data_IF_328929238833
#
_entry.id   IF_328929238833
#
_cell.length_a   1.000
_cell.length_b   1.000
_cell.length_c   1.000
_cell.angle_alpha   90.00
_cell.angle_beta   90.00
_cell.angle_gamma   90.00
#
_symmetry.space_group_name_H-M   'P 1'
#
loop_
_entity.id
_entity.type
_entity.pdbx_description
1 polymer ?
#
# COMPACT_ATOMS: atom_id res chain seq x y z
N UNK A 1 -10.97 18.11 27.74
CA UNK A 1 -10.35 19.34 27.66
C UNK A 1 -8.94 19.10 28.49
N UNK A 2 -8.04 19.61 27.34
CA UNK A 2 -6.73 19.55 27.99
C UNK A 2 -5.91 20.96 28.35
N UNK A 3 -5.56 21.03 29.79
CA UNK A 3 -4.64 21.80 30.34
C UNK A 3 -3.37 21.90 29.97
N UNK A 4 -2.53 23.50 29.26
CA UNK A 4 -0.94 23.31 29.25
C UNK A 4 -0.97 25.05 29.67
N UNK A 5 0.23 25.18 29.28
CA UNK A 5 0.60 26.06 30.09
C UNK A 5 1.96 26.59 28.96
N UNK A 6 2.09 27.90 28.83
CA UNK A 6 3.35 28.50 28.05
C UNK A 6 4.16 28.81 29.00
N UNK A 7 5.26 28.38 29.41
CA UNK A 7 6.70 28.91 29.80
C UNK A 7 8.14 28.93 29.25
N UNK A 8 8.55 30.12 29.07
CA UNK A 8 10.07 30.52 28.34
C UNK A 8 9.68 29.64 26.83
N UNK A 9 8.74 30.49 25.86
CA UNK A 9 8.51 29.48 24.73
C UNK A 9 7.74 28.09 24.27
N UNK A 10 8.24 27.47 26.31
CA UNK A 10 7.57 25.88 25.58
C UNK A 10 6.33 25.12 25.93
N UNK A 11 5.85 24.68 25.62
CA UNK A 11 4.59 24.20 25.99
C UNK A 11 4.70 23.78 26.74
N UNK A 12 4.23 23.19 28.28
CA UNK A 12 3.93 22.37 28.86
C UNK A 12 2.29 21.99 29.26
N UNK A 13 2.68 20.44 29.36
CA UNK A 13 0.75 20.00 29.55
C UNK A 13 0.99 19.48 30.61
N UNK A 14 -0.13 19.37 31.16
CA UNK A 14 -0.36 18.61 32.62
C UNK A 14 -0.17 17.56 32.75
N UNK A 15 0.06 16.72 33.62
CA UNK A 15 0.97 15.54 33.74
C UNK A 15 -0.24 14.20 34.08
N UNK A 16 -1.96 14.93 34.53
CA UNK A 16 -2.56 14.39 34.82
C UNK A 16 -3.47 13.47 33.90
N UNK A 17 -2.88 14.26 32.58
CA UNK A 17 -4.04 13.94 31.24
C UNK A 17 -5.04 15.05 30.91
N UNK A 18 -6.17 14.32 30.21
CA UNK A 18 -7.64 14.92 29.74
C UNK A 18 -8.08 15.52 30.69
N UNK A 19 -8.88 16.07 31.12
CA UNK A 19 -10.16 16.36 31.67
C UNK A 19 -11.50 15.72 31.03
N UNK A 20 -12.46 15.52 31.63
CA UNK A 20 -13.69 14.84 31.16
C UNK A 20 -14.85 15.74 30.47
N UNK A 21 -14.92 17.27 31.55
CA UNK A 21 -15.96 18.20 31.97
C UNK A 21 -14.99 19.39 31.70
N UNK A 22 -15.65 20.48 31.42
CA UNK A 22 -14.76 21.60 31.11
C UNK A 22 -14.87 22.51 32.41
N UNK A 23 -16.01 22.23 33.52
CA UNK A 23 -15.75 22.54 34.72
C UNK A 23 -14.51 22.08 35.91
N UNK A 24 -14.36 20.55 35.55
CA UNK A 24 -12.67 19.94 36.13
C UNK A 24 -11.90 20.94 35.54
N UNK A 25 -11.54 21.40 33.80
CA UNK A 25 -10.45 21.84 33.61
C UNK A 25 -10.51 23.45 33.88
N UNK A 26 -11.65 24.18 34.00
CA UNK A 26 -11.44 25.29 34.69
C UNK A 26 -11.31 25.05 36.39
N UNK A 27 -11.48 24.33 37.48
CA UNK A 27 -10.97 24.33 38.79
C UNK A 27 -9.89 24.47 38.48
N UNK A 28 -9.12 23.38 37.63
CA UNK A 28 -7.83 23.22 37.06
C UNK A 28 -6.76 24.53 37.12
N UNK A 29 -7.76 25.21 36.17
CA UNK A 29 -7.00 26.13 35.55
C UNK A 29 -7.00 27.91 36.88
N UNK A 30 -8.09 27.75 37.39
CA UNK A 30 -8.06 28.91 38.48
C UNK A 30 -7.34 28.49 39.49
N UNK A 31 -6.47 26.95 39.79
CA UNK A 31 -5.44 27.06 40.85
C UNK A 31 -4.14 27.04 40.73
N UNK A 32 -4.19 27.75 39.16
CA UNK A 32 -2.73 27.69 38.56
C UNK A 32 -2.56 29.53 38.43
N UNK A 33 -4.06 29.72 37.97
CA UNK A 33 -3.91 31.31 37.83
C UNK A 33 -3.51 32.28 38.66
N UNK A 34 -2.58 32.96 38.30
CA UNK A 34 -1.55 33.70 39.55
C UNK A 34 -0.58 33.56 40.25
N UNK A 35 -0.29 32.10 39.99
CA UNK A 35 1.10 31.39 40.99
C UNK A 35 2.41 31.49 39.85
N UNK A 36 3.41 31.30 40.31
CA UNK A 36 4.59 31.44 39.26
C UNK A 36 4.41 29.89 38.57
N UNK A 37 5.24 29.63 37.45
CA UNK A 37 5.94 28.24 37.15
C UNK A 37 7.11 27.84 37.42
N UNK A 38 7.15 26.75 38.41
CA UNK A 38 8.70 26.34 38.81
C UNK A 38 9.40 25.11 38.14
N UNK A 39 10.43 25.38 37.09
CA UNK A 39 11.31 23.94 37.08
C UNK A 39 11.26 22.64 38.25
N UNK A 40 10.97 22.03 38.13
CA UNK A 40 11.52 20.63 39.41
C UNK A 40 12.34 19.92 38.80
N UNK A 41 12.40 19.51 37.83
CA UNK A 41 12.98 18.32 37.54
C UNK A 41 13.60 18.68 35.83
N UNK A 42 14.88 17.61 35.35
CA UNK A 42 14.51 17.68 33.76
C UNK A 42 16.02 16.59 34.12
N UNK A 43 15.41 15.47 32.75
CA UNK A 43 16.27 14.31 33.10
C UNK A 43 16.63 14.15 31.24
N UNK A 44 17.59 14.32 30.99
CA UNK A 44 18.28 13.86 29.47
C UNK A 44 18.71 12.37 29.35
N UNK A 45 18.42 11.70 28.53
CA UNK A 45 18.67 10.31 28.23
C UNK A 45 19.21 10.35 26.68
N UNK A 46 20.25 10.02 26.29
CA UNK A 46 20.70 9.30 24.80
C UNK A 46 20.15 7.95 24.46
N UNK A 47 19.57 8.09 23.48
CA UNK A 47 18.88 7.23 22.47
C UNK A 47 19.63 6.90 21.40
N UNK A 48 19.41 5.66 20.87
CA UNK A 48 19.97 4.90 19.77
C UNK A 48 18.75 4.16 18.90
N UNK A 49 19.29 5.17 17.73
CA UNK A 49 17.44 4.95 16.81
C UNK A 49 18.16 3.98 15.78
N UNK A 50 17.59 2.84 15.34
CA UNK A 50 18.46 2.02 14.20
C UNK A 50 18.05 2.16 13.28
N UNK A 51 18.78 1.95 12.14
CA UNK A 51 18.07 1.94 10.67
C UNK A 51 16.97 1.28 10.65
N UNK A 52 15.97 1.97 9.29
CA UNK A 52 14.68 0.71 9.14
C UNK A 52 15.43 -0.21 8.51
N UNK A 53 14.38 -1.51 9.06
CA UNK A 53 14.47 -2.75 8.19
C UNK A 53 14.26 -2.70 6.69
N UNK A 54 14.95 -3.45 5.59
CA UNK A 54 14.93 -3.59 4.40
C UNK A 54 13.47 -3.83 4.17
N UNK A 55 13.62 -3.63 3.01
CA UNK A 55 11.80 -4.11 2.39
C UNK A 55 11.55 -5.33 1.97
N UNK A 56 10.29 -6.04 2.78
CA UNK A 56 9.73 -6.92 1.95
C UNK A 56 8.50 -6.12 1.34
N UNK A 57 7.61 -7.35 0.39
CA UNK A 57 6.97 -6.53 -0.48
C UNK A 57 5.64 -5.81 0.15
N UNK A 58 4.90 -6.19 1.08
CA UNK A 58 4.14 -5.21 2.03
C UNK A 58 4.49 -4.08 2.11
N UNK A 59 5.86 -3.57 3.17
CA UNK A 59 6.85 -2.18 3.51
C UNK A 59 7.34 -1.85 2.25
N UNK A 60 7.37 -2.49 1.30
CA UNK A 60 7.67 -1.67 -0.18
C UNK A 60 6.32 -0.64 -0.88
N UNK A 61 5.34 -1.36 -0.93
CA UNK A 61 4.15 -1.56 -1.57
C UNK A 61 3.46 0.03 -0.23
N UNK A 62 3.58 0.10 0.59
CA UNK A 62 3.10 1.24 1.64
C UNK A 62 3.95 2.01 1.67
N UNK A 63 5.58 2.14 1.54
CA UNK A 63 6.31 3.13 1.04
C UNK A 63 5.45 4.12 0.29
N UNK A 64 5.72 2.93 -1.06
CA UNK A 64 5.08 3.54 -2.49
C UNK A 64 4.25 4.17 -2.56
N UNK A 65 3.16 3.87 -1.84
CA UNK A 65 2.05 4.76 -1.66
C UNK A 65 1.71 5.89 -0.67
N UNK A 66 2.27 5.95 0.13
CA UNK A 66 2.56 6.86 1.07
C UNK A 66 2.98 8.37 -0.16
N UNK A 67 4.65 7.83 -0.36
CA UNK A 67 5.56 8.61 -1.40
C UNK A 67 4.80 8.86 -2.38
N UNK A 68 4.62 8.55 -3.21
CA UNK A 68 3.88 8.87 -4.84
C UNK A 68 2.63 8.29 -5.08
N UNK A 69 2.43 7.93 -4.18
CA UNK A 69 0.64 7.13 -4.08
C UNK A 69 0.00 6.29 -5.06
N UNK A 70 1.45 5.49 -5.87
CA UNK A 70 1.33 4.17 -6.35
C UNK A 70 0.38 2.99 -5.37
N UNK A 71 -0.46 2.21 -6.52
CA UNK A 71 -1.34 1.45 -5.85
C UNK A 71 -0.59 0.19 -5.37
N UNK A 72 -1.11 -0.51 -4.66
CA UNK A 72 -0.25 -1.84 -4.35
C UNK A 72 -0.26 -3.08 -5.78
N UNK A 73 -0.75 -2.61 -6.79
CA UNK A 73 -0.77 -3.49 -7.57
C UNK A 73 0.30 -2.79 -8.58
N UNK A 74 0.38 -0.93 -8.63
CA UNK A 74 1.02 -0.85 -9.45
C UNK A 74 2.57 -1.00 -9.10
N UNK A 75 2.80 -1.18 -7.35
CA UNK A 75 4.06 -1.36 -6.87
C UNK A 75 4.54 -2.68 -7.24
N UNK A 76 4.08 -3.18 -7.84
CA UNK A 76 4.21 -4.75 -7.58
C UNK A 76 4.70 -5.09 -8.61
N UNK A 77 3.81 -4.46 -10.35
CA UNK A 77 4.48 -4.76 -11.60
C UNK A 77 5.87 -3.67 -11.36
N UNK A 78 6.04 -2.54 -10.91
CA UNK A 78 7.27 -2.30 -11.17
C UNK A 78 8.47 -2.67 -10.33
N UNK A 79 8.09 -3.33 -9.76
CA UNK A 79 9.51 -3.89 -8.70
C UNK A 79 9.75 -5.30 -9.53
N UNK A 80 8.45 -5.91 -10.01
CA UNK A 80 8.96 -6.80 -10.97
C UNK A 80 9.09 -6.66 -12.27
N UNK A 81 9.36 -5.17 -12.78
CA UNK A 81 10.27 -5.06 -13.66
C UNK A 81 11.77 -4.79 -13.75
N UNK A 82 12.07 -4.37 -12.15
CA UNK A 82 12.96 -4.02 -11.78
C UNK A 82 13.92 -5.18 -11.79
N UNK A 83 12.84 -6.28 -11.14
CA UNK A 83 13.63 -7.66 -10.72
C UNK A 83 13.78 -8.43 -12.00
N UNK A 84 13.07 -8.44 -13.35
CA UNK A 84 13.47 -8.77 -14.69
C UNK A 84 14.59 -8.04 -14.97
N UNK A 85 14.45 -6.57 -14.80
CA UNK A 85 15.79 -6.07 -15.79
C UNK A 85 17.22 -6.35 -14.75
N UNK A 86 17.17 -7.30 -13.53
CA UNK A 86 17.92 -7.99 -12.93
C UNK A 86 18.77 -6.88 -12.14
N UNK A 87 18.41 -5.73 -11.87
CA UNK A 87 18.51 -4.93 -10.66
C UNK A 87 18.16 -5.01 -9.41
N UNK A 88 17.06 -5.51 -9.08
CA UNK A 88 16.44 -5.71 -7.56
C UNK A 88 16.71 -7.44 -7.89
N UNK A 89 16.40 -8.04 -6.28
CA UNK A 89 16.17 -9.27 -5.77
C UNK A 89 15.10 -9.54 -6.17
N UNK A 90 14.45 -10.52 -5.99
CA UNK A 90 13.06 -11.61 -5.86
C UNK A 90 12.39 -10.55 -5.21
N UNK A 91 11.00 -9.87 -5.90
CA UNK A 91 10.27 -8.91 -5.25
C UNK A 91 8.86 -9.61 -4.08
N UNK A 92 8.30 -10.91 -4.27
CA UNK A 92 7.50 -11.55 -3.41
C UNK A 92 7.89 -12.29 -2.29
N UNK A 93 8.44 -11.55 -1.27
CA UNK A 93 8.78 -11.79 -0.23
C UNK A 93 7.96 -11.28 1.12
N UNK A 94 8.49 -12.14 2.19
CA UNK A 94 7.37 -11.95 3.16
C UNK A 94 8.64 -11.04 4.36
N UNK A 95 9.99 -11.51 4.22
CA UNK A 95 11.21 -11.23 5.22
C UNK A 95 11.45 -9.82 4.69
N UNK A 96 12.21 -9.11 5.87
CA UNK A 96 13.48 -7.78 5.59
C UNK A 96 14.55 -8.23 6.39
N UNK A 97 14.98 -9.60 6.50
CA UNK A 97 16.51 -10.00 6.79
C UNK A 97 16.90 -10.58 5.34
N UNK A 98 18.42 -10.42 5.65
CA UNK A 98 19.17 -11.03 4.30
C UNK A 98 19.69 -12.01 4.97
N UNK A 99 20.16 -13.02 4.53
CA UNK A 99 20.92 -14.95 5.04
C UNK A 99 22.27 -14.20 4.32
N UNK A 100 23.16 -15.34 5.82
CA UNK A 100 24.54 -15.35 6.27
C UNK A 100 24.96 -14.93 4.70
N UNK A 101 24.97 -15.72 3.40
CA UNK A 101 25.63 -15.88 1.93
C UNK A 101 25.37 -14.81 1.34
N UNK A 102 24.87 -14.06 1.70
CA UNK A 102 24.37 -12.82 0.74
C UNK A 102 25.47 -11.60 1.60
N UNK A 103 26.16 -11.40 2.92
CA UNK A 103 26.93 -11.10 3.13
C UNK A 103 28.23 -10.21 2.56
N UNK A 104 29.19 -11.35 2.09
CA UNK A 104 30.13 -11.59 0.84
C UNK A 104 29.77 -10.70 0.03
N UNK A 105 28.64 -10.82 -0.83
CA UNK A 105 28.17 -10.32 -2.05
C UNK A 105 27.62 -8.48 -1.99
N UNK A 106 27.66 -8.02 0.00
CA UNK A 106 27.14 -6.71 -0.03
C UNK A 106 28.59 -5.63 -0.62
N UNK A 107 30.03 -5.90 -0.73
CA UNK A 107 30.42 -4.85 -1.05
C UNK A 107 30.57 -4.28 -2.83
N UNK A 108 30.95 -5.86 -3.57
CA UNK A 108 30.30 -6.01 -4.91
C UNK A 108 28.56 -4.81 -5.18
N UNK A 109 27.39 -5.31 -4.27
CA UNK A 109 26.60 -4.58 -4.60
C UNK A 109 26.48 -3.25 -4.29
N UNK A 110 27.37 -2.24 -2.79
CA UNK A 110 27.42 -1.02 -3.13
C UNK A 110 28.12 -0.59 -4.36
N UNK A 111 29.43 -1.35 -4.96
CA UNK A 111 30.12 -0.50 -5.46
C UNK A 111 29.28 -0.45 -7.04
N UNK A 112 28.13 -1.16 -7.46
CA UNK A 112 27.13 -0.92 -8.38
C UNK A 112 26.09 -0.05 -7.96
N UNK A 113 25.98 0.62 -6.99
CA UNK A 113 24.93 2.12 -6.85
C UNK A 113 25.92 3.08 -7.25
N UNK A 114 25.91 2.75 -8.80
CA UNK A 114 26.88 4.09 -8.82
C UNK A 114 26.36 6.02 -8.80
N UNK A 115 25.02 5.80 -8.64
CA UNK A 115 24.23 7.09 -8.76
C UNK A 115 24.31 7.38 -7.24
N UNK A 116 25.00 6.92 -5.83
CA UNK A 116 24.78 6.99 -4.66
C UNK A 116 26.62 7.08 -4.29
N UNK A 117 27.18 7.23 -5.16
CA UNK A 117 28.86 6.86 -4.42
C UNK A 117 29.09 8.09 -3.43
N UNK A 118 28.55 9.17 -3.24
CA UNK A 118 28.83 9.81 -1.77
C UNK A 118 28.01 8.89 -0.86
N UNK A 119 26.98 8.44 -0.76
CA UNK A 119 26.58 7.20 0.32
C UNK A 119 27.41 6.46 0.46
N UNK A 120 27.65 5.68 -0.56
CA UNK A 120 28.36 4.51 -0.19
C UNK A 120 30.16 4.67 0.17
N UNK A 121 30.27 6.01 -0.33
CA UNK A 121 31.81 6.13 0.26
C UNK A 121 32.99 5.73 1.62
N UNK A 122 31.78 5.88 2.64
CA UNK A 122 31.58 4.86 3.81
C UNK A 122 32.01 4.06 3.98
N UNK A 123 31.84 2.77 2.71
CA UNK A 123 32.48 1.57 2.57
C UNK A 123 33.70 1.06 1.76
N UNK A 124 33.80 2.09 0.87
CA UNK A 124 35.13 1.87 0.29
C UNK A 124 36.30 1.54 0.79
N UNK A 125 36.32 2.01 2.08
CA UNK A 125 38.22 1.75 2.53
C UNK A 125 37.83 1.09 3.99
N UNK A 126 36.58 0.83 4.22
CA UNK A 126 36.65 0.04 6.00
C UNK A 126 35.63 -1.55 5.80
N UNK A 127 35.46 -1.77 6.34
CA UNK A 127 34.68 -3.38 6.79
C UNK A 127 33.37 -2.79 7.00
N UNK A 128 32.59 -3.36 5.87
CA UNK A 128 31.15 -3.14 6.05
C UNK A 128 30.20 -3.70 7.46
N UNK A 129 29.37 -3.58 8.18
CA UNK A 129 29.67 -3.98 9.72
C UNK A 129 28.30 -4.87 9.13
N UNK A 130 28.61 -6.55 10.12
CA UNK A 130 27.58 -7.56 9.50
C UNK A 130 26.68 -7.18 10.82
N UNK A 131 25.49 -7.04 11.42
CA UNK A 131 24.13 -6.83 12.04
C UNK A 131 23.67 -8.18 12.09
N UNK A 132 23.37 -8.70 13.63
CA UNK A 132 22.05 -9.60 13.29
C UNK A 132 20.54 -8.76 13.28
N UNK A 133 20.52 -7.72 13.09
CA UNK A 133 19.30 -6.64 12.53
C UNK A 133 19.37 -6.66 11.11
N UNK A 134 20.26 -7.04 10.41
CA UNK A 134 20.06 -6.91 9.35
C UNK A 134 20.10 -8.76 8.60
N UNK A 135 21.31 -9.37 9.44
CA UNK A 135 21.60 -10.80 8.94
C UNK A 135 21.06 -12.03 9.97
N UNK A 136 20.10 -12.40 9.36
CA UNK A 136 19.58 -13.56 10.15
C UNK A 136 18.73 -14.89 9.23
N UNK A 137 19.74 -15.70 9.48
CA UNK A 137 19.03 -17.16 8.70
C UNK A 137 17.68 -17.24 9.24
N UNK A 138 17.63 -17.40 10.62
CA UNK A 138 16.03 -18.41 11.07
C UNK A 138 14.96 -17.12 10.48
N UNK A 139 15.15 -16.11 10.01
CA UNK A 139 13.82 -15.13 9.50
C UNK A 139 13.76 -14.81 7.88
N UNK A 140 14.63 -15.65 7.41
CA UNK A 140 14.83 -15.95 5.99
C UNK A 140 14.36 -17.26 5.92
N UNK A 141 13.29 -17.49 4.52
CA UNK A 141 12.78 -18.91 4.54
C UNK A 141 13.34 -19.12 3.03
N UNK A 142 12.74 -18.90 2.14
CA UNK A 142 13.06 -19.17 0.84
C UNK A 142 13.86 -17.86 0.08
N UNK A 143 13.35 -16.95 0.49
CA UNK A 143 14.08 -15.85 -0.09
C UNK A 143 14.18 -14.65 0.90
N UNK A 144 15.29 -14.25 0.54
CA UNK A 144 15.74 -12.27 1.42
C UNK A 144 14.98 -11.41 1.23
N UNK A 145 15.19 -10.45 1.59
CA UNK A 145 14.57 -9.23 1.88
C UNK A 145 14.86 -8.69 0.41
N UNK A 146 14.38 -7.36 -0.22
CA UNK A 146 14.59 -7.00 -1.81
C UNK A 146 15.26 -6.01 -1.21
N UNK A 147 16.58 -6.09 -2.21
CA UNK A 147 17.74 -5.32 -2.05
C UNK A 147 18.11 -5.39 -3.54
N UNK A 148 19.08 -3.90 -4.01
CA UNK A 148 19.74 -4.05 -5.23
C UNK A 148 20.62 -4.91 -5.85
N UNK A 149 21.21 -5.42 -6.52
CA UNK A 149 22.02 -6.27 -6.83
C UNK A 149 23.37 -5.87 -7.70
N UNK A 150 24.38 -6.23 -7.96
CA UNK A 150 25.23 -5.88 -8.47
C UNK A 150 25.53 -5.38 -9.83
N UNK A 151 24.12 -5.49 -10.52
CA UNK A 151 24.07 -4.74 -11.78
C UNK A 151 22.96 -3.30 -11.58
N UNK A 152 24.16 -2.67 -12.45
CA UNK A 152 24.41 -0.89 -12.74
C UNK A 152 22.79 -0.84 -13.10
N UNK A 153 22.29 -0.27 -12.56
CA UNK A 153 20.57 0.60 -13.39
C UNK A 153 20.67 1.15 -13.71
N UNK A 154 20.32 0.94 -15.19
CA UNK A 154 20.36 1.73 -16.41
C UNK A 154 19.39 2.12 -16.73
N UNK A 155 18.66 2.43 -17.70
CA UNK A 155 17.16 2.76 -18.03
C UNK A 155 16.45 2.12 -17.59
N UNK A 156 15.94 3.18 -16.66
CA UNK A 156 14.60 2.86 -15.81
C UNK A 156 13.77 4.15 -16.35
N UNK A 157 12.72 3.39 -16.55
CA UNK A 157 11.54 4.73 -16.68
C UNK A 157 11.16 5.52 -15.44
N UNK A 158 10.80 6.91 -14.87
CA UNK A 158 10.43 7.68 -13.91
C UNK A 158 9.89 6.94 -12.85
N UNK A 159 9.18 5.96 -13.37
CA UNK A 159 8.20 5.01 -11.91
C UNK A 159 9.74 4.22 -10.98
N UNK A 160 10.35 3.51 -12.13
CA UNK A 160 11.14 2.50 -11.90
C UNK A 160 12.11 3.25 -11.28
N UNK A 161 12.88 4.11 -11.57
CA UNK A 161 13.71 5.11 -10.35
C UNK A 161 13.34 5.43 -9.01
N UNK A 162 11.81 5.94 -8.85
CA UNK A 162 11.63 6.14 -7.42
C UNK A 162 11.39 5.15 -6.82
N UNK A 163 10.82 3.72 -7.31
CA UNK A 163 10.90 2.77 -6.50
C UNK A 163 12.56 2.10 -6.29
N UNK A 164 13.35 2.16 -7.33
CA UNK A 164 15.07 1.27 -7.15
C UNK A 164 15.38 2.65 -6.09
N UNK A 165 14.94 3.91 -6.08
CA UNK A 165 16.18 4.76 -4.87
C UNK A 165 15.59 4.66 -3.54
N UNK A 166 13.73 4.07 -3.89
CA UNK A 166 13.91 3.91 -2.46
C UNK A 166 14.55 2.33 -1.80
N UNK A 167 14.65 1.27 -3.00
CA UNK A 167 15.22 0.08 -2.35
C UNK A 167 16.43 0.74 -2.19
N UNK A 168 17.20 1.49 -2.87
CA UNK A 168 18.99 1.39 -2.60
C UNK A 168 18.93 2.13 -1.57
N UNK A 169 18.75 3.31 -1.12
CA UNK A 169 18.60 4.04 0.11
C UNK A 169 18.67 3.37 1.21
N UNK A 170 17.32 2.60 1.27
CA UNK A 170 17.29 1.62 2.19
C UNK A 170 18.59 0.49 2.59
N UNK A 171 18.42 -0.17 1.44
CA UNK A 171 19.77 -0.97 1.60
C UNK A 171 20.83 -0.59 2.10
N UNK A 172 21.42 0.48 1.73
CA UNK A 172 22.67 1.83 2.03
C UNK A 172 22.43 2.10 4.11
N UNK A 173 21.48 1.93 3.60
CA UNK A 173 21.23 3.02 5.56
C UNK A 173 21.11 2.02 6.17
N UNK A 174 20.89 0.47 6.21
CA UNK A 174 20.69 -0.44 7.08
C UNK A 174 23.00 -0.81 6.85
N UNK A 175 23.34 -0.46 6.69
CA UNK A 175 24.65 -0.17 6.92
C UNK A 175 25.16 0.94 7.30
N UNK A 176 24.54 2.01 7.75
CA UNK A 176 24.73 3.24 8.18
C UNK A 176 24.81 3.09 10.15
N UNK A 177 25.50 3.58 10.59
CA UNK A 177 25.54 3.86 12.44
C UNK A 177 24.01 4.16 12.16
N UNK A 178 23.81 3.87 14.36
CA UNK A 178 22.59 3.85 14.82
C UNK A 178 22.04 6.11 14.49
N UNK A 179 21.39 6.17 14.52
CA UNK A 179 21.09 7.93 14.64
C UNK A 179 21.05 7.81 16.19
N UNK A 180 21.96 8.97 16.33
CA UNK A 180 21.50 9.13 18.28
C UNK A 180 20.75 10.29 18.44
N UNK A 181 20.10 10.45 19.66
CA UNK A 181 18.85 10.86 19.93
C UNK A 181 19.28 11.66 21.61
N UNK A 182 18.96 12.79 21.31
CA UNK A 182 19.13 13.38 23.27
C UNK A 182 17.60 13.74 23.11
N UNK A 183 16.89 12.79 24.50
CA UNK A 183 16.19 12.76 24.73
C UNK A 183 15.22 13.91 25.83
N UNK A 184 14.93 15.43 26.27
CA UNK A 184 14.93 15.87 27.23
C UNK A 184 13.40 15.46 28.23
N UNK A 185 12.81 15.27 28.87
CA UNK A 185 12.34 15.69 30.00
C UNK A 185 12.56 16.78 31.20
N UNK A 186 11.34 17.71 30.87
CA UNK A 186 11.16 18.81 31.52
C UNK A 186 10.30 18.57 32.71
N UNK A 187 9.95 18.42 33.40
CA UNK A 187 9.08 18.67 35.04
C UNK A 187 9.09 19.88 35.56
N UNK A 188 7.61 20.64 35.71
CA UNK A 188 7.37 21.95 36.07
C UNK A 188 6.46 21.66 36.82
N UNK A 189 5.79 22.68 37.87
CA UNK A 189 4.53 22.48 38.80
C UNK A 189 4.43 24.27 38.84
N UNK A 190 3.12 24.06 39.05
CA UNK A 190 2.20 25.40 39.31
C UNK A 190 1.48 25.29 40.40
N UNK A 191 1.61 25.49 42.07
CA UNK A 191 0.64 25.25 42.89
C UNK A 191 0.13 23.76 43.33
N UNK A 192 1.22 22.74 43.35
CA UNK A 192 1.28 21.62 42.95
C UNK A 192 0.60 20.79 42.09
N UNK A 193 0.41 21.31 41.17
CA UNK A 193 0.06 20.73 39.80
C UNK A 193 1.10 20.73 38.76
N UNK A 194 1.43 19.39 38.60
CA UNK A 194 2.55 18.92 37.42
C UNK A 194 2.46 19.32 36.20
N UNK A 195 3.20 19.52 35.34
CA UNK A 195 3.21 20.05 34.19
C UNK A 195 4.74 18.95 33.67
N UNK A 196 4.57 18.84 32.39
CA UNK A 196 5.66 18.34 31.81
C UNK A 196 5.65 18.61 30.20
N UNK A 197 7.56 18.87 29.70
CA UNK A 197 7.61 18.80 28.23
C UNK A 197 8.69 18.14 28.15
N UNK A 198 8.47 18.13 26.42
CA UNK A 198 9.60 16.58 25.98
C UNK A 198 9.79 17.08 24.83
N UNK A 199 11.10 16.91 24.66
CA UNK A 199 12.34 17.60 23.99
C UNK A 199 12.85 16.40 22.94
N UNK A 200 13.01 16.36 21.58
CA UNK A 200 13.90 15.52 21.07
C UNK A 200 15.43 16.44 20.09
N UNK A 201 16.55 16.09 20.41
CA UNK A 201 17.67 16.70 19.77
C UNK A 201 18.36 15.51 18.96
N UNK A 202 18.58 15.18 17.94
CA UNK A 202 19.44 14.65 17.03
C UNK A 202 20.74 15.07 17.30
N UNK A 203 21.75 14.06 17.81
CA UNK A 203 22.82 14.54 18.10
C UNK A 203 24.07 14.29 17.17
N UNK A 204 23.63 13.26 16.56
CA UNK A 204 24.40 12.44 15.51
C UNK A 204 22.91 11.80 14.48
N UNK A 205 23.21 12.22 13.30
CA UNK A 205 22.17 11.96 12.22
C UNK A 205 22.46 10.11 11.57
N UNK A 206 23.14 9.99 11.86
CA UNK A 206 23.66 8.17 11.37
C UNK A 206 23.41 7.99 9.99
N UNK A 207 21.76 7.17 10.42
CA UNK A 207 21.69 6.38 8.95
C UNK A 207 20.62 7.25 8.56
N UNK A 208 20.06 8.67 8.97
CA UNK A 208 19.03 9.57 8.43
C UNK A 208 19.83 10.23 7.21
N UNK A 209 21.33 10.74 7.41
CA UNK A 209 21.74 10.90 6.15
C UNK A 209 21.22 10.88 5.06
N UNK A 210 21.17 9.00 4.90
CA UNK A 210 20.92 8.83 3.33
C UNK A 210 19.54 9.11 2.81
N UNK A 211 18.28 9.53 3.53
CA UNK A 211 17.30 9.96 3.09
C UNK A 211 16.95 11.57 2.79
N UNK A 212 18.41 12.46 3.08
CA UNK A 212 17.85 13.82 3.00
C UNK A 212 17.38 14.51 3.91
N UNK A 213 16.98 15.92 3.79
CA UNK A 213 16.01 16.77 4.77
C UNK A 213 14.92 16.84 4.45
N UNK A 214 14.57 16.60 3.82
CA UNK A 214 12.77 16.32 3.27
C UNK A 214 12.08 15.17 3.81
N UNK A 215 12.95 14.24 3.85
CA UNK A 215 12.16 12.84 4.57
C UNK A 215 12.59 12.53 5.87
N UNK A 216 13.19 13.57 6.77
CA UNK A 216 13.44 13.73 8.21
C UNK A 216 12.06 14.64 8.55
N UNK A 217 11.30 15.13 8.46
CA UNK A 217 10.36 16.31 8.18
C UNK A 217 9.43 15.57 9.08
N UNK A 218 8.67 14.43 9.60
CA UNK A 218 7.98 13.98 10.08
C UNK A 218 8.12 13.62 11.40
N UNK A 219 9.65 13.93 12.08
CA UNK A 219 9.62 13.78 13.47
C UNK A 219 10.66 15.03 13.56
N UNK A 220 10.03 16.43 13.48
CA UNK A 220 10.63 17.12 13.82
C UNK A 220 11.14 17.61 15.41
N UNK A 221 13.04 18.13 15.29
CA UNK A 221 13.23 18.37 15.83
C UNK A 221 12.26 18.93 17.15
N UNK A 222 11.69 18.60 17.96
CA UNK A 222 11.35 20.17 19.27
C UNK A 222 12.47 20.29 20.58
N UNK A 223 13.46 20.86 19.55
CA UNK A 223 14.64 21.63 20.89
C UNK A 223 13.66 22.87 21.99
N UNK A 224 13.99 22.20 22.96
CA UNK A 224 14.19 22.48 23.75
C UNK A 224 14.66 23.71 24.64
N UNK A 225 14.37 24.88 24.63
CA UNK A 225 15.31 25.69 25.71
C UNK A 225 15.94 25.07 26.84
N UNK A 226 17.26 25.74 27.02
CA UNK A 226 18.22 25.78 28.69
C UNK A 226 17.23 25.91 29.29
N UNK A 227 17.00 24.35 30.12
CA UNK A 227 16.46 25.07 31.83
C UNK A 227 16.66 24.72 32.77
N UNK A 228 16.92 25.67 33.85
CA UNK A 228 17.47 25.14 34.94
C UNK A 228 16.42 25.04 36.08
N UNK A 229 17.00 23.74 36.99
CA UNK A 229 16.38 22.68 38.03
C UNK A 229 16.42 24.25 39.08
N UNK A 230 14.86 24.47 39.15
CA UNK A 230 14.28 25.62 40.38
C UNK A 230 14.19 26.94 39.89
N UNK A 231 14.46 27.07 38.53
CA UNK A 231 13.83 28.27 37.80
C UNK A 231 12.51 28.89 37.87
N UNK A 232 12.06 29.57 38.03
CA UNK A 232 10.39 29.98 38.88
C UNK A 232 10.40 31.46 37.62
N UNK A 233 9.37 31.21 37.02
CA UNK A 233 8.80 32.96 36.33
C UNK A 233 7.59 32.80 35.98
N UNK A 234 7.08 33.80 35.06
CA UNK A 234 5.58 34.29 35.20
C UNK A 234 5.26 32.67 33.94
N UNK A 235 4.20 32.61 33.80
CA UNK A 235 3.50 31.59 32.44
C UNK A 235 2.04 32.04 32.12
N UNK A 236 1.74 31.25 31.21
CA UNK A 236 0.49 31.89 30.37
C UNK A 236 -0.54 30.31 30.55
N UNK A 237 -1.09 30.03 31.24
CA UNK A 237 -2.11 28.62 30.91
C UNK A 237 -2.99 28.49 30.12
N UNK A 238 -3.29 28.23 29.87
CA UNK A 238 -4.45 27.83 28.66
C UNK A 238 -5.37 26.53 28.76
N UNK A 239 -6.43 26.85 29.03
CA UNK A 239 -7.63 25.22 28.84
C UNK A 239 -7.84 24.98 27.06
N UNK A 240 -7.62 24.06 26.75
CA UNK A 240 -8.55 24.17 25.03
C UNK A 240 -9.50 22.95 24.94
N UNK A 241 -10.74 23.25 24.17
CA UNK A 241 -11.67 22.25 24.16
C UNK A 241 -10.69 21.20 23.14
N UNK A 242 -10.97 19.92 23.66
CA UNK A 242 -10.63 18.13 22.41
C UNK A 242 -11.94 17.75 21.92
N UNK A 243 -12.08 17.55 21.02
CA UNK A 243 -13.53 16.45 20.47
C UNK A 243 -12.24 15.41 20.14
N UNK A 244 -12.53 14.20 20.26
CA UNK A 244 -12.28 12.87 19.78
C UNK A 244 -12.65 12.66 18.40
N UNK A 245 -12.01 12.21 17.99
CA UNK A 245 -11.71 12.40 16.21
C UNK A 245 -12.21 10.80 15.51
N UNK A 246 -12.97 10.45 14.58
CA UNK A 246 -13.60 9.18 13.93
C UNK A 246 -12.16 8.53 14.10
N UNK A 247 -12.11 7.19 13.58
CA UNK A 247 -10.84 6.41 12.75
C UNK A 247 -10.73 7.19 11.51
N UNK A 248 -9.65 7.63 10.83
CA UNK A 248 -9.40 7.83 9.83
C UNK A 248 -9.34 6.78 8.68
N UNK A 249 -10.22 7.03 7.85
CA UNK A 249 -10.21 5.85 6.47
C UNK A 249 -9.31 5.22 6.10
N UNK A 250 -9.25 4.29 5.85
CA UNK A 250 -8.24 3.82 5.40
C UNK A 250 -7.57 4.07 3.71
N UNK A 251 -6.40 4.58 3.71
CA UNK A 251 -5.58 4.29 2.44
C UNK A 251 -5.33 2.97 2.23
N UNK A 252 -4.31 2.67 0.69
CA UNK A 252 -4.33 1.33 0.80
C UNK A 252 -3.08 0.81 1.75
N UNK A 253 -1.95 1.86 1.92
CA UNK A 253 -1.17 1.46 2.46
C UNK A 253 -2.02 1.32 4.02
N UNK A 254 -2.58 1.90 4.99
CA UNK A 254 -2.78 1.56 5.75
C UNK A 254 -3.90 0.22 5.55
N UNK A 255 -4.70 0.15 5.05
CA UNK A 255 -5.17 -1.24 4.81
C UNK A 255 -4.34 -2.26 4.33
N UNK A 256 -3.36 -2.49 3.71
CA UNK A 256 -2.37 -3.60 3.70
C UNK A 256 -1.62 -3.53 5.14
N UNK A 257 -1.45 -2.61 5.94
CA UNK A 257 -0.94 -2.51 7.05
C UNK A 257 -1.74 -3.13 7.88
N UNK A 258 -2.93 -2.99 7.95
CA UNK A 258 -4.16 -3.77 8.45
C UNK A 258 -4.26 -5.27 8.44
N UNK A 259 -4.53 -5.67 6.87
CA UNK A 259 -4.12 -6.96 6.46
C UNK A 259 -2.82 -7.64 7.53
N UNK A 260 -2.33 -6.97 6.96
CA UNK A 260 -0.65 -7.49 7.80
C UNK A 260 -0.57 -7.83 9.36
N UNK A 261 -1.32 -7.11 10.12
CA UNK A 261 -1.51 -6.91 11.64
C UNK A 261 -2.51 -7.53 11.91
N UNK A 262 -4.00 -7.99 11.02
CA UNK A 262 -5.30 -8.49 11.23
C UNK A 262 -5.18 -9.14 12.63
N UNK A 263 -4.55 -10.12 12.95
CA UNK A 263 -4.52 -11.07 14.15
C UNK A 263 -4.42 -9.83 15.59
N UNK A 264 -3.56 -8.70 15.46
CA UNK A 264 -3.73 -7.77 16.47
C UNK A 264 -5.72 -7.60 16.93
N UNK A 265 -6.72 -7.91 16.07
CA UNK A 265 -7.94 -7.78 16.29
C UNK A 265 -8.80 -8.85 16.76
N UNK A 266 -7.78 -10.14 16.82
CA UNK A 266 -8.77 -11.15 17.13
C UNK A 266 -7.78 -11.54 18.69
N UNK A 267 -9.28 -12.16 19.78
CA UNK A 267 -9.32 -12.29 21.07
C UNK A 267 -8.61 -13.41 21.46
N UNK A 268 -9.01 -14.46 20.58
CA UNK A 268 -8.33 -15.79 20.96
C UNK A 268 -6.70 -15.49 20.90
N UNK A 269 -5.89 -15.88 21.66
CA UNK A 269 -4.34 -15.87 21.22
C UNK A 269 -3.89 -16.94 20.67
N UNK A 270 -4.33 -17.90 20.54
CA UNK A 270 -4.01 -19.20 19.78
C UNK A 270 -4.25 -18.82 18.14
N UNK A 271 -5.40 -18.30 17.83
CA UNK A 271 -5.33 -17.60 16.67
C UNK A 271 -4.78 -16.33 15.62
N UNK A 272 -4.71 -15.39 16.99
CA UNK A 272 -3.86 -14.48 17.27
C UNK A 272 -2.29 -15.00 16.56
N UNK A 273 -1.70 -15.69 17.30
CA UNK A 273 -0.13 -16.29 16.80
C UNK A 273 -0.70 -16.96 15.49
N UNK A 274 -1.45 -17.59 15.55
CA UNK A 274 -1.59 -17.75 13.72
C UNK A 274 -1.94 -17.30 12.79
N UNK A 275 -2.38 -15.87 13.13
CA UNK A 275 -2.21 -14.28 11.98
C UNK A 275 -1.29 -13.95 12.21
N UNK A 276 -0.20 -14.02 13.40
CA UNK A 276 0.86 -12.97 13.32
C UNK A 276 1.66 -13.14 12.55
N UNK A 277 1.96 -14.25 12.11
CA UNK A 277 2.92 -14.47 10.72
C UNK A 277 2.63 -14.09 9.54
N UNK A 278 1.48 -14.59 8.94
CA UNK A 278 0.75 -14.27 7.63
C UNK A 278 -0.27 -12.69 7.58
N UNK A 279 -0.66 -12.79 8.60
CA UNK A 279 -1.96 -11.49 8.56
C UNK A 279 -3.22 -12.55 7.73
N UNK A 280 -3.96 -11.50 6.85
CA UNK A 280 -4.59 -11.76 5.63
C UNK A 280 -4.23 -11.57 4.60
N UNK A 281 -4.19 -12.95 4.25
CA UNK A 281 -3.31 -12.91 2.52
C UNK A 281 -2.02 -12.59 2.57
N UNK A 282 -1.15 -13.05 2.24
CA UNK A 282 0.08 -13.55 1.85
C UNK A 282 0.52 -11.99 1.10
N UNK A 283 1.81 -11.27 1.38
CA UNK A 283 2.26 -10.66 0.44
C UNK A 283 2.26 -10.24 -0.40
N UNK A 284 2.23 -12.06 -1.27
CA UNK A 284 2.13 -11.77 -2.87
C UNK A 284 0.27 -11.41 -4.02
N UNK A 285 -0.13 -11.62 -2.84
CA UNK A 285 -1.47 -11.81 -2.61
C UNK A 285 -2.16 -10.67 -2.56
N UNK A 286 -2.30 -9.73 -1.47
CA UNK A 286 -2.94 -9.12 -0.57
C UNK A 286 -3.11 -7.69 -2.11
N UNK A 287 -2.07 -7.54 -3.07
CA UNK A 287 -2.77 -6.32 -3.92
C UNK A 287 -3.56 -6.91 -4.96
N UNK A 288 -3.48 -8.26 -5.26
CA UNK A 288 -4.44 -8.66 -5.68
C UNK A 288 -6.09 -8.82 -5.55
N UNK A 289 -5.86 -8.68 -4.05
CA UNK A 289 -7.25 -8.95 -3.26
C UNK A 289 -8.24 -8.03 -3.12
N UNK A 290 -6.92 -6.02 -2.78
CA UNK A 290 -7.51 -4.93 -3.03
C UNK A 290 -8.32 -4.86 -4.20
N UNK A 291 -7.61 -4.74 -5.14
CA UNK A 291 -8.16 -4.76 -7.05
C UNK A 291 -9.23 -5.82 -7.06
N UNK A 292 -9.26 -7.02 -6.59
CA UNK A 292 -10.65 -7.84 -6.20
C UNK A 292 -11.73 -6.69 -5.79
N UNK A 293 -11.47 -6.21 -4.70
CA UNK A 293 -12.51 -5.54 -4.01
C UNK A 293 -13.07 -4.00 -4.65
N UNK A 294 -12.05 -3.37 -5.90
CA UNK A 294 -12.21 -2.59 -6.99
C UNK A 294 -12.92 -2.79 -7.89
N UNK A 295 -12.45 -4.07 -8.65
CA UNK A 295 -13.10 -4.77 -9.44
C UNK A 295 -14.58 -5.03 -9.41
N UNK A 296 -14.96 -5.42 -8.47
CA UNK A 296 -16.01 -5.88 -7.73
C UNK A 296 -17.07 -4.35 -7.06
N UNK A 297 -16.42 -3.44 -7.27
CA UNK A 297 -17.03 -2.06 -7.02
C UNK A 297 -17.44 -2.39 -5.38
N UNK A 298 -16.86 -3.37 -4.51
CA UNK A 298 -17.01 -3.05 -3.47
C UNK A 298 -16.89 -2.04 -2.76
N UNK A 299 -15.61 -1.19 -2.92
CA UNK A 299 -14.52 0.08 -2.22
C UNK A 299 -14.71 0.70 -3.40
N UNK A 300 -14.33 2.11 -3.30
CA UNK A 300 -13.95 3.06 -4.50
C UNK A 300 -13.03 4.28 -3.92
N UNK A 301 -12.24 4.61 -4.79
CA UNK A 301 -10.88 5.71 -4.44
C UNK A 301 -11.18 6.92 -4.24
N UNK A 302 -11.22 7.67 -3.23
CA UNK A 302 -11.50 9.17 -2.99
C UNK A 302 -10.41 9.85 -2.91
N UNK A 303 -9.87 10.22 -3.69
CA UNK A 303 -8.31 10.74 -3.62
C UNK A 303 -7.71 9.73 -2.56
N UNK A 304 -6.93 9.94 -1.74
CA UNK A 304 -6.17 8.38 -1.27
C UNK A 304 -6.98 8.06 -0.44
N UNK A 305 -8.26 8.23 -0.07
CA UNK A 305 -8.98 7.17 1.00
C UNK A 305 -9.64 6.11 0.33
N UNK A 306 -9.89 5.51 1.00
CA UNK A 306 -10.59 4.24 0.16
C UNK A 306 -11.89 3.97 1.10
N UNK A 307 -12.86 4.03 0.31
CA UNK A 307 -14.38 4.29 0.57
C UNK A 307 -15.18 2.77 0.32
N UNK A 308 -15.83 2.22 1.33
CA UNK A 308 -16.79 1.77 1.10
C UNK A 308 -18.17 1.98 0.05
N UNK A 309 -18.12 1.18 -1.00
CA UNK A 309 -19.39 1.73 -1.86
C UNK A 309 -21.04 1.14 -1.12
N UNK A 310 -21.76 1.71 -1.62
CA UNK A 310 -23.37 0.90 -0.87
C UNK A 310 -23.47 -0.49 -1.65
N UNK A 311 -23.28 -1.28 -2.52
CA UNK A 311 -23.23 -2.45 -3.22
C UNK A 311 -22.29 -2.99 -1.53
N UNK A 312 -21.13 -2.49 -1.38
CA UNK A 312 -20.01 -3.02 -0.43
C UNK A 312 -21.16 -3.36 1.16
N UNK A 313 -21.50 -2.13 1.42
CA UNK A 313 -21.95 -2.10 2.09
C UNK A 313 -23.38 -3.14 2.44
N UNK A 314 -24.21 -3.24 1.56
CA UNK A 314 -25.13 -4.00 1.53
C UNK A 314 -24.81 -5.33 1.49
N UNK A 315 -23.32 -6.11 0.15
CA UNK A 315 -23.22 -7.47 0.85
C UNK A 315 -22.73 -7.82 2.20
N UNK A 316 -21.69 -6.82 2.93
CA UNK A 316 -21.98 -7.05 4.54
C UNK A 316 -22.72 -7.58 5.14
N UNK A 317 -23.97 -6.82 4.88
CA UNK A 317 -25.49 -6.80 6.00
C UNK A 317 -25.76 -7.91 5.41
N UNK A 318 -25.25 -7.88 4.38
CA UNK A 318 -26.43 -9.44 3.66
C UNK A 318 -25.99 -10.61 3.95
N UNK A 319 -24.55 -10.98 4.68
CA UNK A 319 -23.49 -11.98 5.16
C UNK A 319 -24.06 -12.10 6.43
N UNK A 320 -25.18 -13.17 6.77
CA UNK A 320 -25.36 -13.30 8.28
C UNK A 320 -24.40 -14.29 9.29
N UNK A 321 -23.06 -15.05 8.46
CA UNK A 321 -22.09 -15.80 8.77
C UNK A 321 -21.23 -14.55 9.56
N UNK A 322 -21.24 -14.31 10.69
CA UNK A 322 -20.05 -13.53 11.07
C UNK A 322 -19.14 -14.10 11.24
N UNK A 323 -18.48 -15.12 11.16
CA UNK A 323 -17.17 -15.72 10.45
C UNK A 323 -16.86 -15.55 9.25
N UNK A 324 -17.31 -15.28 8.80
CA UNK A 324 -17.09 -14.63 7.17
C UNK A 324 -16.66 -13.71 7.48
N UNK A 325 -17.16 -12.73 8.32
CA UNK A 325 -16.79 -11.21 8.11
C UNK A 325 -15.54 -10.72 9.23
N UNK A 326 -15.34 -12.30 9.84
CA UNK A 326 -14.27 -11.55 10.51
C UNK A 326 -12.75 -12.16 10.15
N UNK A 327 -11.91 -12.03 10.83
CA UNK A 327 -10.62 -12.35 10.87
C UNK A 327 -10.19 -13.75 11.31
N UNK A 328 -10.88 -14.23 12.33
CA UNK A 328 -10.69 -15.48 13.10
C UNK A 328 -10.91 -16.56 12.49
N UNK A 329 -11.79 -16.74 11.27
CA UNK A 329 -12.17 -17.63 10.27
C UNK A 329 -10.64 -18.02 9.46
N UNK A 330 -9.93 -17.09 9.06
CA UNK A 330 -8.27 -16.81 8.73
C UNK A 330 -7.26 -17.73 9.55
N UNK A 331 -7.43 -17.15 10.86
CA UNK A 331 -6.86 -18.28 11.97
C UNK A 331 -6.97 -19.16 12.48
N UNK A 332 -8.40 -19.51 12.08
CA UNK A 332 -8.40 -21.17 12.31
C UNK A 332 -8.08 -21.78 11.43
N UNK A 333 -7.95 -21.51 10.25
CA UNK A 333 -7.57 -21.96 9.33
C UNK A 333 -6.01 -22.47 8.98
N UNK A 334 -5.58 -20.88 8.89
CA UNK A 334 -4.14 -21.07 9.02
C UNK A 334 -3.23 -21.73 10.76
N UNK A 335 -3.90 -22.01 11.78
CA UNK A 335 -3.84 -22.24 12.70
C UNK A 335 -3.73 -24.20 12.45
N UNK A 336 -4.87 -24.82 12.03
CA UNK A 336 -5.38 -26.33 11.44
C UNK A 336 -4.04 -26.45 10.12
N UNK A 337 -3.57 -25.49 9.11
CA UNK A 337 -2.64 -26.11 8.12
C UNK A 337 -1.18 -26.28 8.82
N UNK A 338 -0.63 -25.49 9.81
CA UNK A 338 0.24 -25.63 10.62
C UNK A 338 0.46 -26.43 11.33
N UNK A 339 -0.99 -26.93 12.02
CA UNK A 339 -0.72 -28.60 12.92
C UNK A 339 -0.70 -29.64 11.34
N UNK A 340 -1.32 -29.45 10.72
CA UNK A 340 -0.65 -30.68 9.27
C UNK A 340 0.75 -30.42 9.02
N UNK A 341 1.42 -29.56 8.78
CA UNK A 341 2.60 -29.33 8.41
C UNK A 341 4.04 -29.79 9.60
N UNK A 342 2.87 -30.04 11.15
CA UNK A 342 3.31 -30.32 12.25
C UNK A 342 3.14 -31.86 12.27
N UNK A 343 2.33 -32.37 11.18
CA UNK A 343 1.73 -33.64 11.47
C UNK A 343 1.53 -33.62 12.88
N UNK A 344 0.36 -32.82 13.55
CA UNK A 344 -0.64 -33.12 14.62
C UNK A 344 -2.07 -32.96 14.34
N UNK A 345 -2.07 -32.61 13.30
CA UNK A 345 -3.66 -32.94 12.34
C UNK A 345 -3.73 -33.45 11.03
N UNK A 346 -4.90 -33.92 10.70
CA UNK A 346 -4.76 -34.70 9.24
C UNK A 346 -5.16 -33.94 8.24
N UNK A 347 -4.34 -33.81 6.80
CA UNK A 347 -5.11 -33.24 6.23
C UNK A 347 -6.44 -33.67 5.35
N UNK A 348 -6.86 -35.27 5.30
CA UNK A 348 -8.31 -35.09 5.08
C UNK A 348 -9.65 -35.09 5.88
N UNK A 349 -9.34 -34.29 7.43
CA UNK A 349 -9.89 -34.65 8.21
C UNK A 349 -10.42 -32.44 8.09
N UNK A 350 -9.31 -32.16 7.98
CA UNK A 350 -9.64 -30.51 7.15
C UNK A 350 -10.27 -30.38 6.11
N UNK A 351 -9.88 -30.77 5.11
CA UNK A 351 -10.88 -31.11 3.87
C UNK A 351 -12.10 -31.81 4.13
N UNK A 352 -12.45 -32.20 4.59
CA UNK A 352 -13.86 -32.72 5.01
C UNK A 352 -14.79 -31.47 5.82
N UNK A 353 -14.32 -30.83 6.78
CA UNK A 353 -14.88 -29.72 7.86
C UNK A 353 -14.53 -28.74 6.33
N UNK A 354 -13.64 -28.49 5.91
CA UNK A 354 -14.08 -27.16 4.97
C UNK A 354 -15.06 -27.14 3.82
N UNK A 355 -15.35 -29.11 3.16
CA UNK A 355 -16.33 -29.21 2.47
C UNK A 355 -17.60 -29.00 3.36
N UNK A 356 -17.98 -29.33 4.36
CA UNK A 356 -19.05 -29.78 5.23
C UNK A 356 -19.34 -28.13 5.62
N UNK A 357 -18.48 -26.83 6.13
CA UNK A 357 -18.73 -25.50 6.06
C UNK A 357 -18.80 -25.16 4.97
N UNK A 358 -18.22 -25.01 3.74
CA UNK A 358 -18.61 -24.68 2.30
C UNK A 358 -20.36 -25.09 2.29
N UNK A 359 -20.69 -26.41 2.24
CA UNK A 359 -21.91 -27.33 2.05
C UNK A 359 -23.17 -26.19 2.85
N UNK A 360 -22.50 -26.01 4.46
CA UNK A 360 -23.70 -25.06 5.08
C UNK A 360 -24.04 -23.99 4.63
N UNK A 361 -22.79 -22.96 4.52
CA UNK A 361 -23.04 -22.07 3.88
C UNK A 361 -23.77 -21.64 2.54
N UNK A 362 -23.52 -22.66 1.98
CA UNK A 362 -24.29 -22.69 0.22
C UNK A 362 -25.99 -22.57 0.51
N UNK A 363 -26.30 -23.61 1.30
CA UNK A 363 -27.72 -24.09 1.64
C UNK A 363 -28.09 -22.95 2.85
N UNK A 364 -27.40 -22.37 3.31
CA UNK A 364 -27.93 -21.04 4.14
C UNK A 364 -28.43 -20.00 3.22
N UNK A 365 -27.80 -19.84 2.19
CA UNK A 365 -27.70 -18.75 1.16
C UNK A 365 -28.65 -19.49 0.24
N UNK A 366 -28.99 -19.89 -0.15
CA UNK A 366 -29.60 -20.94 -0.88
C UNK A 366 -31.35 -20.97 0.08
N UNK A 367 -31.55 -20.67 0.94
CA UNK A 367 -32.92 -20.75 1.75
C UNK A 367 -33.16 -19.55 2.17
N UNK A 368 -32.06 -18.32 2.20
CA UNK A 368 -32.35 -16.39 2.64
C UNK A 368 -33.01 -16.18 1.29
N UNK A 369 -34.23 -16.11 1.57
CA UNK A 369 -35.03 -15.06 0.71
C UNK A 369 -34.96 -13.57 1.24
N UNK A 370 -34.62 -13.43 2.34
CA UNK A 370 -34.87 -11.99 3.02
C UNK A 370 -34.18 -10.67 2.08
N UNK A 371 -33.56 -11.08 1.20
CA UNK A 371 -32.68 -9.52 0.42
C UNK A 371 -32.75 -10.35 -1.18
N UNK A 372 -32.93 -9.26 -1.98
CA UNK A 372 -32.48 -8.96 -3.04
C UNK A 372 -31.57 -8.06 -2.94
N UNK A 373 -30.60 -8.01 -3.10
CA UNK A 373 -29.18 -6.97 -3.35
C UNK A 373 -29.89 -6.31 -4.37
N UNK A 374 -30.24 -5.05 -4.77
CA UNK A 374 -30.32 -3.96 -5.63
C UNK A 374 -29.27 -3.81 -5.63
N UNK A 375 -28.09 -4.44 -6.66
CA UNK A 375 -27.19 -3.59 -7.17
C UNK A 375 -27.09 -2.50 -7.92
N UNK A 376 -26.93 -1.44 -7.68
CA UNK A 376 -26.57 -0.12 -8.45
C UNK A 376 -25.87 -0.30 -9.58
N UNK A 377 -26.30 -0.22 -10.66
CA UNK A 377 -25.29 -0.64 -12.41
C UNK A 377 -23.89 0.49 -11.73
N UNK A 378 -22.65 -0.19 -12.09
CA UNK A 378 -21.81 0.28 -12.00
C UNK A 378 -21.58 2.01 -12.15
N UNK A 379 -20.86 3.13 -11.84
CA UNK A 379 -21.18 3.91 -12.29
C UNK A 379 -19.95 4.36 -13.27
N UNK A 380 -20.44 5.08 -14.45
CA UNK A 380 -19.80 4.48 -15.77
C UNK A 380 -18.23 5.45 -15.25
N UNK A 381 -17.57 5.22 -15.75
CA UNK A 381 -15.85 5.51 -15.84
C UNK A 381 -16.23 6.64 -16.67
N UNK A 382 -15.76 7.74 -16.26
CA UNK A 382 -15.68 8.88 -17.13
C UNK A 382 -14.12 8.58 -17.94
N UNK A 383 -14.70 8.04 -19.20
CA UNK A 383 -14.04 8.14 -20.56
C UNK A 383 -12.40 8.97 -20.92
N UNK A 384 -11.78 8.56 -20.28
CA UNK A 384 -10.02 9.22 -20.19
C UNK A 384 -9.69 9.90 -21.46
N UNK A 385 -10.06 11.40 -21.73
CA UNK A 385 -9.52 11.80 -22.49
C UNK A 385 -8.31 12.28 -22.91
N UNK A 386 -7.95 11.43 -24.03
CA UNK A 386 -6.64 10.73 -24.39
C UNK A 386 -6.10 12.39 -24.43
N UNK A 387 -5.01 12.72 -23.74
CA UNK A 387 -4.26 13.87 -23.25
C UNK A 387 -2.96 13.69 -24.44
N UNK A 388 -2.94 13.86 -25.68
CA UNK A 388 -2.19 13.63 -26.86
C UNK A 388 -0.79 14.95 -26.73
N UNK A 389 0.02 14.63 -25.85
CA UNK A 389 1.38 15.56 -25.48
C UNK A 389 1.31 16.38 -27.02
N UNK A 390 1.11 17.46 -27.67
CA UNK A 390 1.84 18.39 -28.41
C UNK A 390 2.86 19.03 -28.59
N UNK A 391 4.03 18.78 -29.21
CA UNK A 391 4.85 19.28 -29.59
C UNK A 391 4.85 20.81 -29.81
N UNK A 392 5.32 21.66 -29.54
CA UNK A 392 5.41 22.95 -30.07
C UNK A 392 6.61 23.40 -31.19
N UNK A 393 5.46 23.34 -32.43
CA UNK A 393 6.04 23.93 -33.36
C UNK A 393 5.37 24.81 -35.04
N UNK A 394 5.71 26.08 -34.56
CA UNK A 394 5.71 26.87 -35.91
C UNK A 394 4.24 27.42 -36.61
N UNK A 395 3.88 28.33 -36.35
CA UNK A 395 3.12 29.37 -37.13
C UNK A 395 3.16 29.68 -38.62
N UNK A 396 1.94 29.18 -39.43
CA UNK A 396 1.35 29.72 -40.57
C UNK A 396 0.43 29.87 -40.51
N UNK A 397 -0.27 31.28 -40.84
CA UNK A 397 -1.63 31.36 -41.19
C UNK A 397 -2.23 30.97 -42.51
N UNK A 398 -3.52 31.14 -42.60
CA UNK A 398 -4.63 31.40 -43.23
C UNK A 398 -5.43 30.17 -43.53
N UNK A 399 -7.05 30.89 -43.25
CA UNK A 399 -8.03 30.59 -44.01
C UNK A 399 -8.66 29.89 -43.57
N UNK A 400 -10.08 29.92 -43.21
CA UNK A 400 -11.37 29.27 -43.07
C UNK A 400 -11.84 28.64 -44.70
N UNK A 401 -12.33 27.24 -44.39
CA UNK A 401 -13.37 26.89 -44.92
C UNK A 401 -14.03 26.01 -44.18
N UNK A 402 -15.42 25.75 -44.58
CA UNK A 402 -16.31 24.79 -43.60
C UNK A 402 -16.50 23.64 -44.14
N UNK A 403 -16.83 22.88 -42.97
CA UNK A 403 -17.56 21.26 -42.90
C UNK A 403 -17.56 20.18 -44.10
N UNK A 404 -16.95 19.07 -43.56
CA UNK A 404 -18.07 18.41 -43.70
C UNK A 404 -18.32 17.22 -42.66
N UNK A 405 -19.13 16.78 -41.95
CA UNK A 405 -19.54 15.39 -41.89
C UNK A 405 -19.09 14.36 -42.15
N UNK A 406 -18.20 12.98 -41.57
CA UNK A 406 -18.43 12.25 -42.27
C UNK A 406 -19.17 11.35 -42.08
N UNK A 407 -19.58 10.50 -42.57
CA UNK A 407 -20.94 9.73 -42.74
C UNK A 407 -20.31 8.41 -41.42
N UNK A 408 -21.52 8.41 -41.39
CA UNK A 408 -21.27 7.09 -40.36
C UNK A 408 -20.86 5.48 -40.61
N UNK A 409 -19.99 4.80 -40.32
CA UNK A 409 -19.71 3.91 -40.67
C UNK A 409 -20.94 2.68 -40.79
N UNK A 410 -21.51 2.20 -41.67
CA UNK A 410 -22.16 0.67 -42.40
C UNK A 410 -21.82 -0.04 -41.85
N UNK A 411 -22.05 -0.56 -40.59
CA UNK A 411 -21.56 -1.91 -40.45
C UNK A 411 -22.51 -2.77 -40.98
N UNK A 412 -21.49 -3.82 -41.51
CA UNK A 412 -21.65 -5.32 -42.19
C UNK A 412 -22.70 -5.81 -41.77
N UNK A 413 -24.31 -6.23 -42.35
CA UNK A 413 -24.27 -7.42 -41.00
C UNK A 413 -23.81 -8.69 -41.65
N UNK A 414 -24.33 -9.62 -40.30
CA UNK A 414 -23.74 -10.95 -40.26
C UNK A 414 -24.58 -11.89 -41.16
N UNK A 415 -23.74 -12.78 -42.35
CA UNK A 415 -24.17 -13.69 -43.40
C UNK A 415 -24.50 -14.83 -42.46
N UNK A 416 -24.91 -15.05 -41.88
CA UNK A 416 -25.31 -16.18 -40.73
C UNK A 416 -26.66 -16.22 -39.99
N UNK A 417 -26.66 -14.94 -39.44
CA UNK A 417 -27.49 -14.64 -38.25
C UNK A 417 -28.31 -13.36 -38.61
N UNK A 418 -27.89 -12.89 -39.73
CA UNK A 418 -28.68 -11.71 -40.82
C UNK A 418 -29.15 -10.48 -38.89
N UNK A 419 -29.00 -11.35 -37.88
CA UNK A 419 -29.29 -10.04 -36.63
C UNK A 419 -28.05 -9.28 -35.81
N UNK A 420 -26.96 -9.85 -36.25
CA UNK A 420 -25.54 -9.16 -35.76
C UNK A 420 -24.21 -8.97 -36.68
N UNK A 421 -23.73 -8.16 -36.55
CA UNK A 421 -22.67 -7.21 -37.19
C UNK A 421 -21.72 -7.80 -37.38
N UNK A 422 -20.41 -7.58 -38.42
CA UNK A 422 -19.36 -7.94 -38.51
C UNK A 422 -18.22 -7.13 -37.49
N UNK A 423 -17.57 -8.04 -36.61
CA UNK A 423 -16.29 -7.04 -35.86
C UNK A 423 -14.81 -8.12 -36.11
N UNK A 424 -14.23 -7.08 -36.68
CA UNK A 424 -12.40 -8.04 -36.85
C UNK A 424 -12.25 -8.06 -35.53
N UNK A 425 -11.84 -9.65 -35.38
CA UNK A 425 -10.95 -10.05 -34.30
C UNK A 425 -9.82 -10.05 -34.16
N UNK A 426 -8.74 -10.91 -33.83
CA UNK A 426 -7.30 -10.97 -34.02
C UNK A 426 -6.66 -11.50 -34.80
N UNK A 427 -7.29 -12.58 -35.49
CA UNK A 427 -7.10 -13.75 -36.74
C UNK A 427 -8.04 -13.41 -37.68
N UNK A 428 -9.28 -12.91 -37.99
CA UNK A 428 -10.44 -13.28 -38.58
C UNK A 428 -11.15 -12.55 -38.13
N UNK A 429 -12.36 -12.41 -38.72
CA UNK A 429 -13.92 -11.76 -38.74
C UNK A 429 -14.70 -12.33 -38.46
N UNK A 430 -15.48 -11.90 -37.33
CA UNK A 430 -16.49 -12.80 -36.50
C UNK A 430 -17.62 -12.05 -36.92
N UNK A 431 -18.88 -12.58 -35.75
CA UNK A 431 -20.15 -11.89 -35.90
C UNK A 431 -20.05 -11.21 -34.26
N UNK A 432 -21.17 -10.06 -34.23
CA UNK A 432 -20.55 -9.88 -32.65
C UNK A 432 -21.67 -10.76 -31.76
N UNK A 433 -22.49 -11.90 -32.26
CA UNK A 433 -23.48 -12.20 -31.65
C UNK A 433 -22.89 -13.49 -31.25
N UNK A 434 -21.42 -13.29 -31.44
CA UNK A 434 -20.64 -14.80 -31.74
C UNK A 434 -21.12 -15.47 -30.04
N UNK A 435 -21.07 -15.40 -29.27
CA UNK A 435 -21.60 -15.58 -27.54
C UNK A 435 -23.19 -15.95 -27.86
N UNK A 436 -23.77 -15.51 -28.59
CA UNK A 436 -25.42 -16.32 -28.80
C UNK A 436 -25.38 -17.43 -29.50
N UNK A 437 -24.26 -17.66 -30.02
CA UNK A 437 -24.05 -18.99 -31.19
C UNK A 437 -24.16 -18.91 -32.13
N UNK A 438 -23.73 -17.45 -32.91
CA UNK A 438 -23.56 -17.37 -34.52
C UNK A 438 -22.02 -17.70 -34.78
N UNK A 439 -21.56 -18.97 -35.30
CA UNK A 439 -20.85 -19.75 -36.12
C UNK A 439 -19.83 -19.07 -36.92
N UNK A 440 -20.51 -17.30 -37.92
CA UNK A 440 -19.72 -17.10 -39.06
C UNK A 440 -18.37 -16.39 -38.38
N UNK A 441 -17.64 -17.16 -39.20
CA UNK A 441 -15.93 -16.97 -38.70
C UNK A 441 -15.58 -16.72 -40.36
N UNK A 442 -14.68 -15.52 -40.88
CA UNK A 442 -14.15 -15.22 -42.35
C UNK A 442 -12.95 -14.97 -41.63
N UNK A 443 -11.11 -15.76 -42.19
CA UNK A 443 -10.27 -15.10 -41.63
C UNK A 443 -9.66 -14.46 -42.59
N UNK A 444 -8.59 -13.91 -42.29
CA UNK A 444 -7.72 -12.30 -43.27
C UNK A 444 -7.44 -13.46 -44.35
N UNK A 445 -6.40 -12.37 -44.86
CA UNK A 445 -5.31 -12.49 -46.24
C UNK A 445 -4.55 -14.30 -45.98
N UNK A 446 -3.98 -14.50 -46.90
CA UNK A 446 -3.27 -15.63 -46.61
C UNK A 446 -1.70 -14.94 -46.02
N UNK A 447 -1.94 -13.87 -46.00
CA UNK A 447 -0.46 -13.08 -45.19
C UNK A 447 -0.93 -12.53 -43.48
N UNK A 448 -1.73 -13.28 -43.38
CA UNK A 448 -2.72 -13.17 -42.02
C UNK A 448 -3.27 -11.47 -41.55
N UNK A 449 -3.25 -10.47 -42.80
CA UNK A 449 -3.47 -9.10 -42.96
C UNK A 449 -5.02 -8.72 -42.81
N UNK A 450 -5.62 -7.87 -41.68
CA UNK A 450 -7.51 -7.78 -42.02
C UNK A 450 -7.32 -7.09 -43.67
N UNK A 451 -8.42 -7.69 -44.33
CA UNK A 451 -8.78 -7.28 -45.97
C UNK A 451 -9.32 -5.35 -45.56
N UNK A 452 -9.32 -5.50 -46.75
CA UNK A 452 -9.49 -4.01 -47.50
C UNK A 452 -10.84 -3.61 -47.55
N UNK A 453 -11.80 -3.24 -47.27
CA UNK A 453 -13.25 -2.96 -47.30
C UNK A 453 -13.83 -3.45 -48.10
N UNK A 454 -13.61 -3.16 -49.73
CA UNK A 454 -14.13 -3.80 -50.65
C UNK A 454 -14.14 -5.40 -50.89
N UNK A 455 -12.92 -5.74 -50.48
CA UNK A 455 -12.41 -7.39 -50.28
C UNK A 455 -13.27 -8.14 -49.49
N UNK A 456 -13.72 -6.89 -47.99
CA UNK A 456 -14.41 -8.06 -46.98
C UNK A 456 -16.21 -7.94 -47.61
N UNK A 457 -16.19 -6.63 -48.18
CA UNK A 457 -17.72 -6.49 -48.66
C UNK A 457 -17.97 -8.00 -49.46
N UNK A 458 -17.16 -8.04 -50.68
CA UNK A 458 -17.46 -8.91 -51.46
C UNK A 458 -16.79 -10.48 -51.17
N UNK A 459 -16.53 -11.15 -49.81
CA UNK A 459 -16.08 -11.96 -49.28
C UNK A 459 -17.63 -12.19 -48.18
N UNK A 460 -18.05 -11.30 -48.01
CA UNK A 460 -19.12 -11.76 -46.77
C UNK A 460 -20.43 -11.79 -47.99
N UNK A 461 -20.32 -11.20 -48.68
CA UNK A 461 -21.79 -11.12 -49.95
C UNK A 461 -21.69 -13.10 -50.83
N UNK A 462 -20.17 -13.40 -50.79
CA UNK A 462 -20.08 -14.94 -51.61
C UNK A 462 -20.22 -15.54 -50.15
N UNK A 463 -19.94 -15.27 -48.82
CA UNK A 463 -20.04 -16.25 -47.79
C UNK A 463 -20.82 -17.06 -47.91
N UNK A 464 -20.58 -18.64 -48.37
CA UNK A 464 -21.94 -19.86 -47.87
C UNK A 464 -21.62 -20.80 -46.91
N UNK A 465 -21.99 -20.95 -46.01
CA UNK A 465 -21.89 -21.16 -44.54
C UNK A 465 -21.76 -22.86 -44.55
N UNK A 466 -22.20 -23.68 -45.62
CA UNK A 466 -22.17 -25.15 -45.69
C UNK A 466 -20.58 -25.22 -46.42
N UNK A 467 -19.50 -24.56 -47.02
CA UNK A 467 -18.57 -24.73 -47.64
C UNK A 467 -17.46 -24.99 -46.20
N UNK A 468 -17.62 -24.64 -45.14
CA UNK A 468 -16.62 -24.32 -43.65
C UNK A 468 -16.64 -25.61 -42.79
N UNK A 469 -17.63 -26.89 -43.21
CA UNK A 469 -17.80 -28.00 -42.12
C UNK A 469 -16.91 -28.96 -42.54
N UNK A 470 -15.38 -28.86 -43.01
CA UNK A 470 -14.41 -29.94 -43.27
C UNK A 470 -13.57 -29.42 -42.97
N UNK A 471 -12.64 -29.40 -41.89
CA UNK A 471 -11.31 -29.64 -41.51
C UNK A 471 -11.38 -29.60 -40.02
N UNK A 472 -11.43 -30.84 -39.54
CA UNK A 472 -11.01 -31.18 -38.02
C UNK A 472 -9.62 -30.10 -37.81
#
# INVERSE_FOLDING_TARGET
WELKTLYRETTFAVTKGKFQTEAEGKEFLQKIEGFPFTVTDITTKQGKEAPPRLFDLTSLQVECNKKFSFSAESTLKIIQSLYEKKVTTYPRVDTTFLSDDIYPKVPGIMSALTAYTTLTALFSTGKIPKSKKVFDNSKVTDHHAIIPTNVKATNLTGEEQKVYDLVARRFIAAFYPDCIVSNTVVLGEVNQIEFKATGKQILSPGWRTVFGKEENNEESESTLPAFTKGETGPHTPSLAEKWTQPPKPYTEATLLRAMETAGKSVEDEELRDALKENGIGRPSTRAAIIETLFKRHYIRKERKNLVATQTGVELIGTIRNELLKSAELTGIWENKLRKIERNEYRAADFLEELKKMVGEIVLYVLSDNSGKITAAPPPEEPKKKSTTSAKPGKKKTTNKTSTEKKPKEQLLSCPVCHTGHIIQGKTAYGCSRWKEGCGFRLPFDEAGNPLDEETLQKRIQDYNPNTHLNHE
#
